data_IF_204025112046
#
_entry.id   IF_204025112046
#
_cell.length_a   1.000
_cell.length_b   1.000
_cell.length_c   1.000
_cell.angle_alpha   90.00
_cell.angle_beta   90.00
_cell.angle_gamma   90.00
#
_symmetry.space_group_name_H-M   'P 1'
#
loop_
_entity.id
_entity.type
_entity.pdbx_description
1 polymer ?
#
# COMPACT_ATOMS: atom_id res chain seq x y z
N UNK A 1 -26.93 19.50 -8.51
CA UNK A 1 -26.11 18.31 -9.28
C UNK A 1 -25.62 16.75 -8.24
N UNK A 2 -25.04 15.61 -8.50
CA UNK A 2 -24.42 15.10 -7.71
C UNK A 2 -22.97 15.22 -7.78
N UNK A 3 -21.97 14.73 -6.53
CA UNK A 3 -20.61 14.84 -6.48
C UNK A 3 -20.07 14.41 -7.67
N UNK A 4 -20.20 13.78 -8.21
CA UNK A 4 -19.58 12.87 -9.52
C UNK A 4 -19.84 14.09 -10.41
N UNK A 5 -20.79 14.59 -10.93
CA UNK A 5 -21.63 15.45 -12.21
C UNK A 5 -20.08 16.63 -11.85
N UNK A 6 -19.86 17.77 -10.29
CA UNK A 6 -19.25 18.62 -10.28
C UNK A 6 -17.77 17.94 -10.59
N UNK A 7 -17.32 16.77 -9.58
CA UNK A 7 -15.91 16.44 -10.32
C UNK A 7 -15.59 16.26 -11.63
N UNK A 8 -16.51 15.78 -12.59
CA UNK A 8 -16.40 15.74 -13.92
C UNK A 8 -16.30 16.96 -14.84
N UNK A 9 -17.46 17.83 -14.27
CA UNK A 9 -17.50 19.41 -15.08
C UNK A 9 -16.04 20.12 -14.71
N UNK A 10 -15.57 20.24 -13.38
CA UNK A 10 -14.68 20.21 -12.56
C UNK A 10 -12.94 20.20 -13.64
N UNK A 11 -13.04 18.82 -13.91
CA UNK A 11 -11.91 18.48 -14.67
C UNK A 11 -12.03 18.67 -16.43
N UNK A 12 -13.21 18.73 -16.69
CA UNK A 12 -12.98 19.64 -18.01
C UNK A 12 -13.26 20.87 -18.60
N UNK A 13 -13.00 21.80 -17.18
CA UNK A 13 -12.92 23.14 -17.63
C UNK A 13 -11.69 22.96 -17.83
N UNK A 14 -11.40 23.05 -19.57
CA UNK A 14 -9.80 23.34 -19.94
C UNK A 14 -9.63 25.02 -20.30
N UNK A 15 -8.78 25.51 -19.60
CA UNK A 15 -8.50 27.03 -19.68
C UNK A 15 -7.09 27.45 -18.88
N UNK A 16 -6.55 28.91 -19.81
CA UNK A 16 -5.66 28.95 -19.05
C UNK A 16 -5.20 29.44 -17.93
N UNK A 17 -6.90 29.92 -17.15
CA UNK A 17 -7.04 30.40 -15.74
C UNK A 17 -8.18 29.51 -15.16
N UNK A 18 -8.50 28.52 -14.72
CA UNK A 18 -9.24 27.94 -14.29
C UNK A 18 -10.04 28.41 -12.99
N UNK A 19 -11.19 28.38 -12.96
CA UNK A 19 -12.11 28.94 -11.61
C UNK A 19 -11.50 28.28 -10.00
N UNK A 20 -11.15 28.71 -9.12
CA UNK A 20 -11.05 28.39 -8.38
C UNK A 20 -11.46 27.18 -7.55
N UNK A 21 -12.71 27.04 -7.78
CA UNK A 21 -13.42 25.86 -8.05
C UNK A 21 -12.75 24.59 -8.44
N UNK A 22 -12.75 24.63 -9.64
CA UNK A 22 -11.79 23.77 -10.47
C UNK A 22 -10.22 23.10 -9.76
N UNK A 23 -9.73 24.46 -9.73
CA UNK A 23 -8.13 24.62 -9.34
C UNK A 23 -8.56 23.95 -7.89
N UNK A 24 -8.98 23.69 -6.81
CA UNK A 24 -9.17 23.35 -5.61
C UNK A 24 -9.54 21.72 -5.68
N UNK A 25 -10.66 21.46 -6.82
CA UNK A 25 -11.27 20.10 -7.12
C UNK A 25 -9.70 18.92 -7.54
N UNK A 26 -9.11 19.94 -8.57
CA UNK A 26 -8.06 19.31 -9.36
C UNK A 26 -6.77 17.70 -8.33
N UNK A 27 -7.15 18.42 -7.27
CA UNK A 27 -6.43 16.90 -6.13
C UNK A 27 -7.08 16.12 -5.52
N UNK A 28 -8.56 15.98 -6.21
CA UNK A 28 -9.54 15.07 -5.45
C UNK A 28 -8.96 14.27 -7.01
N UNK A 29 -8.53 12.78 -6.24
CA UNK A 29 -8.09 11.59 -7.64
C UNK A 29 -9.29 10.34 -7.43
N UNK A 30 -9.52 9.99 -6.19
CA UNK A 30 -11.01 9.53 -5.91
C UNK A 30 -12.15 9.33 -5.00
N UNK A 31 -13.38 9.06 -5.14
CA UNK A 31 -14.21 9.49 -4.10
C UNK A 31 -14.95 8.03 -4.21
N UNK A 32 -15.46 7.83 -2.64
CA UNK A 32 -15.91 6.80 -2.43
C UNK A 32 -17.30 6.63 -3.18
N UNK A 33 -17.92 5.45 -3.21
CA UNK A 33 -19.32 5.42 -4.13
C UNK A 33 -20.04 6.07 -3.62
N UNK A 34 -20.45 6.35 -2.06
CA UNK A 34 -21.59 6.74 -1.18
C UNK A 34 -21.68 7.86 -1.46
N UNK A 35 -20.42 8.83 -1.77
CA UNK A 35 -20.55 10.04 -1.72
C UNK A 35 -20.36 10.86 -2.89
N UNK A 36 -19.87 9.91 -3.83
CA UNK A 36 -20.00 10.69 -5.23
C UNK A 36 -21.18 10.52 -5.60
N UNK A 37 -22.49 9.86 -5.17
CA UNK A 37 -23.94 9.37 -5.31
C UNK A 37 -24.40 11.29 -4.89
N UNK A 38 -23.65 11.64 -3.81
CA UNK A 38 -24.75 12.86 -3.04
C UNK A 38 -24.86 14.06 -3.88
N UNK A 39 -26.31 14.71 -3.52
CA UNK A 39 -26.47 15.69 -4.06
C UNK A 39 -26.09 17.24 -3.29
N UNK A 40 -25.07 17.68 -4.18
CA UNK A 40 -24.60 19.10 -3.58
C UNK A 40 -25.78 19.83 -3.45
N UNK A 41 -25.51 20.94 -3.34
CA UNK A 41 -26.37 22.72 -3.35
C UNK A 41 -25.69 22.64 -4.90
N UNK A 42 -27.25 23.89 -5.37
CA UNK A 42 -26.67 24.11 -6.50
C UNK A 42 -27.40 23.46 -8.02
N UNK A 43 -28.03 24.77 -8.89
CA UNK A 43 -28.81 23.64 -9.92
C UNK A 43 -27.65 23.46 -11.47
N UNK A 44 -26.87 24.26 -11.58
CA UNK A 44 -25.86 24.10 -11.89
C UNK A 44 -24.50 24.45 -12.00
N UNK A 45 -22.84 23.57 -12.48
CA UNK A 45 -21.93 24.16 -12.52
C UNK A 45 -21.79 25.68 -12.19
N UNK A 46 -21.85 26.48 -13.05
CA UNK A 46 -21.61 28.03 -13.12
C UNK A 46 -22.13 28.43 -11.74
N UNK A 47 -23.47 28.24 -11.16
CA UNK A 47 -23.79 28.67 -9.73
C UNK A 47 -22.79 28.28 -8.84
N UNK A 48 -22.62 27.12 -8.57
CA UNK A 48 -21.18 26.66 -8.00
C UNK A 48 -19.93 27.35 -7.71
N UNK A 49 -19.60 27.89 -8.78
CA UNK A 49 -18.09 28.37 -9.44
C UNK A 49 -19.07 29.83 -8.72
N UNK A 50 -19.51 30.80 -9.06
CA UNK A 50 -20.21 31.80 -8.44
C UNK A 50 -20.11 31.88 -7.18
N UNK A 51 -20.78 31.11 -6.80
CA UNK A 51 -20.87 31.09 -5.30
C UNK A 51 -19.80 30.45 -4.56
N UNK A 52 -18.30 29.49 -4.70
CA UNK A 52 -17.59 29.44 -3.87
C UNK A 52 -16.55 30.87 -4.24
N UNK A 53 -16.60 31.34 -5.49
CA UNK A 53 -15.35 32.87 -5.53
C UNK A 53 -15.96 33.80 -4.77
N UNK A 54 -17.18 33.94 -4.32
CA UNK A 54 -17.50 34.59 -3.23
C UNK A 54 -17.02 34.20 -1.43
N UNK A 55 -16.64 33.17 -1.57
CA UNK A 55 -16.79 32.27 -0.37
C UNK A 55 -15.41 33.20 0.20
N UNK A 56 -15.58 32.38 2.10
CA UNK A 56 -15.17 32.53 2.76
C UNK A 56 -13.56 31.83 2.91
N UNK A 57 -12.59 32.29 4.02
CA UNK A 57 -11.24 31.86 4.48
C UNK A 57 -10.83 30.32 4.22
N UNK A 58 -9.94 29.84 3.99
CA UNK A 58 -9.51 28.18 3.71
C UNK A 58 -9.73 28.08 5.84
N UNK A 59 -9.93 26.62 5.75
CA UNK A 59 -10.60 26.45 6.97
C UNK A 59 -9.38 26.08 8.09
N UNK A 60 -9.96 25.91 9.59
CA UNK A 60 -8.70 25.55 10.60
C UNK A 60 -8.65 24.19 10.13
N UNK A 61 -6.97 23.74 10.26
CA UNK A 61 -6.18 23.05 10.30
C UNK A 61 -5.40 22.61 11.28
N UNK A 62 -5.60 21.39 12.52
CA UNK A 62 -4.62 21.05 13.32
C UNK A 62 -3.85 19.71 13.21
N UNK A 63 -2.71 20.15 12.88
CA UNK A 63 -1.98 18.64 12.80
C UNK A 63 -1.96 18.06 14.22
N UNK A 64 -1.70 16.65 14.08
CA UNK A 64 -2.05 16.25 15.18
C UNK A 64 -0.76 14.94 15.14
N UNK A 65 0.25 15.12 16.11
CA UNK A 65 1.37 14.24 16.30
C UNK A 65 1.65 13.59 17.34
N UNK A 66 1.82 12.30 17.10
CA UNK A 66 1.94 11.34 18.29
C UNK A 66 3.60 11.04 18.52
N UNK A 67 4.11 11.42 19.70
CA UNK A 67 5.78 11.32 19.54
C UNK A 67 6.34 10.46 20.88
N UNK A 68 7.41 9.68 20.83
CA UNK A 68 8.36 9.45 21.61
C UNK A 68 9.77 9.39 20.75
N UNK A 69 10.71 9.83 21.76
CA UNK A 69 12.12 9.65 21.22
C UNK A 69 12.09 9.66 19.59
N UNK A 70 11.91 11.08 19.29
CA UNK A 70 11.97 11.19 17.47
C UNK A 70 12.54 12.57 17.01
N UNK A 71 13.85 12.90 17.60
CA UNK A 71 14.58 13.59 17.78
C UNK A 71 15.11 13.96 16.24
N UNK A 72 15.24 12.84 15.87
CA UNK A 72 15.87 12.98 14.28
C UNK A 72 14.41 13.03 13.22
N UNK A 73 13.41 13.56 13.45
CA UNK A 73 12.46 13.06 12.41
C UNK A 73 11.53 14.36 12.91
N UNK A 74 11.11 14.59 14.22
CA UNK A 74 10.26 15.33 14.72
C UNK A 74 9.78 17.27 14.08
N UNK A 75 11.43 17.75 13.67
CA UNK A 75 11.68 18.84 13.35
C UNK A 75 11.28 18.85 12.00
N UNK A 76 11.44 18.00 10.84
CA UNK A 76 11.01 17.93 9.62
C UNK A 76 9.53 17.95 9.64
N UNK A 77 8.71 16.55 10.10
CA UNK A 77 7.63 16.44 10.82
C UNK A 77 6.56 17.87 10.78
N UNK A 78 6.85 18.85 11.82
CA UNK A 78 6.38 19.98 12.18
C UNK A 78 6.69 20.95 11.20
N UNK A 79 7.78 21.32 10.72
CA UNK A 79 8.07 21.90 9.70
C UNK A 79 7.61 21.96 7.86
N UNK A 80 7.56 20.58 8.16
CA UNK A 80 6.73 20.47 6.44
C UNK A 80 5.27 20.43 6.36
N UNK A 81 4.40 20.93 7.95
CA UNK A 81 3.15 20.94 8.13
C UNK A 81 2.87 22.41 8.58
N UNK A 82 3.82 22.98 8.08
CA UNK A 82 3.65 24.69 8.91
C UNK A 82 2.94 25.91 8.04
N UNK A 83 2.52 25.11 6.68
CA UNK A 83 1.91 25.81 5.93
C UNK A 83 0.50 25.83 5.76
N UNK A 84 0.37 24.05 5.81
CA UNK A 84 -1.07 23.54 5.78
C UNK A 84 -1.79 23.28 7.67
N UNK A 85 -1.07 23.36 8.25
CA UNK A 85 -1.77 23.88 9.62
C UNK A 85 -1.61 25.13 10.06
N UNK A 86 -3.06 25.58 11.34
CA UNK A 86 -2.85 26.40 11.85
C UNK A 86 -2.39 26.35 13.26
N UNK A 87 -2.10 25.20 13.67
CA UNK A 87 -1.34 24.53 15.31
C UNK A 87 -1.45 23.28 14.95
N UNK A 88 -0.43 22.72 15.45
CA UNK A 88 -0.06 21.16 15.80
C UNK A 88 -0.31 21.51 17.01
N UNK A 89 -0.71 20.00 17.22
CA UNK A 89 -1.06 19.30 18.53
C UNK A 89 -0.18 18.02 18.89
N UNK A 90 1.32 18.31 19.54
CA UNK A 90 1.99 17.33 19.85
C UNK A 90 1.70 16.46 21.27
N UNK A 91 1.21 14.97 21.10
CA UNK A 91 1.02 14.23 22.35
C UNK A 91 2.57 13.60 22.74
N UNK A 92 3.24 13.81 23.35
CA UNK A 92 4.20 13.32 23.87
C UNK A 92 3.96 11.97 24.70
N UNK A 93 4.71 10.81 24.76
CA UNK A 93 4.04 9.46 25.41
C UNK A 93 5.91 9.25 26.86
N UNK A 94 6.62 10.47 26.94
CA UNK A 94 7.19 10.43 27.63
C UNK A 94 9.04 10.22 26.77
N UNK A 95 9.11 10.80 25.72
CA UNK A 95 10.49 11.27 25.42
C UNK A 95 11.58 11.38 26.11
N UNK A 96 12.34 11.19 25.98
CA UNK A 96 14.20 11.61 27.07
C UNK A 96 15.06 12.13 26.31
N UNK A 97 14.61 11.99 24.53
CA UNK A 97 15.77 12.94 23.48
C UNK A 97 15.25 14.46 23.73
N UNK A 98 15.84 14.91 22.51
CA UNK A 98 15.35 16.39 22.48
C UNK A 98 14.72 16.40 21.73
N UNK A 99 13.23 16.10 22.09
CA UNK A 99 12.46 15.77 20.97
C UNK A 99 11.36 16.86 21.09
N UNK A 100 11.23 16.91 22.35
CA UNK A 100 10.00 18.24 23.00
C UNK A 100 11.39 19.78 22.81
N UNK A 101 12.41 19.93 22.51
CA UNK A 101 13.34 21.22 22.56
C UNK A 101 12.82 21.14 21.12
N UNK A 102 12.99 20.32 20.49
CA UNK A 102 13.09 20.30 18.90
C UNK A 102 11.83 21.09 18.33
N UNK A 103 10.68 20.27 19.11
CA UNK A 103 9.12 20.80 18.75
C UNK A 103 9.16 22.05 18.76
N UNK A 104 9.50 22.23 20.31
CA UNK A 104 9.23 23.64 21.08
C UNK A 104 10.14 25.28 20.44
N UNK A 105 11.08 24.78 19.45
CA UNK A 105 12.22 25.48 18.77
C UNK A 105 11.91 25.91 17.48
N UNK A 106 10.23 25.11 16.90
CA UNK A 106 9.75 25.32 15.87
C UNK A 106 9.29 26.70 15.76
N UNK A 107 9.00 27.06 14.38
CA UNK A 107 8.37 28.16 13.80
C UNK A 107 6.84 28.06 13.45
N UNK A 108 5.96 27.00 13.71
CA UNK A 108 5.09 26.51 14.17
C UNK A 108 4.42 26.74 15.35
N UNK A 109 2.87 27.11 15.49
CA UNK A 109 2.51 27.06 16.80
C UNK A 109 2.35 25.46 16.97
N UNK A 110 3.13 25.45 18.17
CA UNK A 110 3.23 24.01 18.67
C UNK A 110 2.38 24.04 20.28
N UNK A 111 1.29 23.11 20.18
CA UNK A 111 1.08 22.91 21.94
C UNK A 111 1.03 21.73 22.03
N UNK A 112 2.13 21.01 23.14
CA UNK A 112 2.60 20.08 23.77
C UNK A 112 2.32 19.61 24.93
N UNK A 113 1.12 18.45 24.70
CA UNK A 113 1.05 17.77 25.74
C UNK A 113 1.60 16.45 25.95
N UNK A 114 1.95 15.85 27.48
CA UNK A 114 1.80 14.71 27.84
C UNK A 114 1.57 13.89 28.68
N UNK A 115 1.42 12.43 27.75
CA UNK A 115 0.93 11.47 28.08
C UNK A 115 1.49 9.78 28.81
N UNK A 116 1.68 9.31 29.46
CA UNK A 116 2.09 8.09 29.56
C UNK A 116 1.35 7.26 28.42
N UNK A 117 2.34 6.02 27.74
CA UNK A 117 2.41 5.34 26.84
C UNK A 117 0.88 4.46 27.55
N UNK A 118 -0.45 4.91 27.07
CA UNK A 118 -1.16 3.42 27.28
C UNK A 118 -1.10 1.87 26.62
N UNK A 119 -0.50 1.71 25.77
CA UNK A 119 -0.25 0.36 25.05
C UNK A 119 -1.22 -0.16 24.05
N UNK A 120 -1.65 1.54 23.62
CA UNK A 120 -2.75 1.04 22.48
C UNK A 120 -2.72 2.88 21.81
N UNK A 121 -2.29 2.19 20.60
CA UNK A 121 -1.88 3.74 19.81
C UNK A 121 -3.99 4.34 19.07
N UNK A 122 -4.88 3.14 19.41
CA UNK A 122 -6.02 4.22 19.08
C UNK A 122 -6.42 5.10 20.44
N UNK A 123 -6.25 3.92 21.69
CA UNK A 123 -6.56 4.96 22.67
C UNK A 123 -5.32 6.39 22.75
N UNK A 124 -4.30 6.37 22.40
CA UNK A 124 -3.53 7.85 22.24
C UNK A 124 -4.18 8.73 21.48
N UNK A 125 -4.34 7.97 20.33
CA UNK A 125 -4.85 9.35 19.35
C UNK A 125 -6.48 10.01 19.49
N UNK A 126 -7.17 8.63 20.10
CA UNK A 126 -8.52 9.48 20.81
C UNK A 126 -8.20 10.36 21.49
N UNK A 127 -7.26 10.32 22.78
CA UNK A 127 -6.94 11.42 23.81
C UNK A 127 -6.67 12.54 22.60
N UNK A 128 -5.87 12.26 21.80
CA UNK A 128 -5.31 13.47 21.08
C UNK A 128 -6.28 14.47 20.47
N UNK A 129 -7.21 13.74 20.09
CA UNK A 129 -8.75 14.57 19.13
C UNK A 129 -9.30 15.22 20.35
N UNK A 130 -9.28 14.98 21.76
CA UNK A 130 -9.88 15.66 23.27
C UNK A 130 -9.24 17.18 23.30
N UNK A 131 -7.82 17.41 22.85
CA UNK A 131 -7.16 18.29 22.30
C UNK A 131 -7.06 19.58 22.00
N UNK A 132 -8.21 19.27 20.45
CA UNK A 132 -8.26 20.25 19.70
C UNK A 132 -9.88 20.46 19.37
N UNK A 133 -10.13 21.33 19.47
CA UNK A 133 -11.36 22.32 20.03
C UNK A 133 -12.61 22.24 18.75
N UNK A 134 -12.02 22.91 17.22
CA UNK A 134 -12.89 22.93 16.30
C UNK A 134 -11.63 22.30 15.16
N UNK A 135 -12.08 22.67 13.96
CA UNK A 135 -11.77 22.84 12.93
C UNK A 135 -11.67 21.17 12.28
N UNK A 136 -10.48 21.33 11.09
CA UNK A 136 -10.11 19.79 10.65
C UNK A 136 -8.69 18.99 11.38
N UNK A 137 -8.74 17.71 11.82
CA UNK A 137 -8.06 17.34 12.43
C UNK A 137 -6.69 16.68 11.19
N UNK A 138 -5.25 16.50 10.92
CA UNK A 138 -4.75 15.70 9.97
C UNK A 138 -3.75 15.23 11.04
N UNK A 139 -3.59 14.01 10.83
CA UNK A 139 -3.05 12.87 11.79
C UNK A 139 -1.77 12.71 10.77
N UNK A 140 -0.49 12.77 11.52
CA UNK A 140 0.64 12.76 11.22
C UNK A 140 1.45 11.86 11.95
N UNK A 141 2.00 11.53 11.14
CA UNK A 141 2.86 10.43 12.20
C UNK A 141 4.63 11.24 12.22
N UNK A 142 5.41 10.87 13.71
CA UNK A 142 6.74 11.77 13.85
C UNK A 142 7.63 11.97 12.88
N UNK A 143 7.33 10.32 11.95
CA UNK A 143 8.36 9.94 10.86
C UNK A 143 7.69 10.54 9.63
N UNK A 144 6.90 10.96 9.17
CA UNK A 144 6.52 11.55 8.15
C UNK A 144 6.47 13.08 8.10
N UNK A 145 6.31 13.50 6.38
CA UNK A 145 6.30 15.21 6.35
C UNK A 145 5.53 15.04 4.85
N UNK A 146 4.95 16.36 4.88
CA UNK A 146 4.60 16.78 2.92
C UNK A 146 5.82 17.00 2.45
N UNK A 147 5.78 16.76 1.47
CA UNK A 147 6.32 16.98 0.23
C UNK A 147 6.74 18.38 -0.24
N UNK A 148 7.66 18.66 -0.38
CA UNK A 148 7.66 20.84 -0.70
C UNK A 148 6.63 21.18 -2.10
N UNK A 149 6.46 20.30 -2.74
CA UNK A 149 5.51 20.50 -3.71
C UNK A 149 4.20 20.75 -3.00
N UNK A 150 3.77 19.88 -2.36
CA UNK A 150 2.23 20.14 -1.90
C UNK A 150 2.32 20.71 -0.46
N UNK A 151 3.56 21.26 0.00
CA UNK A 151 2.90 22.13 1.18
C UNK A 151 1.89 23.57 0.28
N UNK A 152 1.60 23.84 1.52
CA UNK A 152 0.30 25.10 1.25
C UNK A 152 -0.43 24.25 0.41
N UNK A 153 -1.22 23.39 0.01
CA UNK A 153 -2.18 22.90 -1.11
C UNK A 153 -2.90 22.59 0.05
N UNK A 154 -3.41 21.40 0.85
CA UNK A 154 -4.47 20.99 1.82
C UNK A 154 -5.44 21.86 2.31
N UNK A 155 -5.65 22.90 2.43
CA UNK A 155 -6.42 23.85 3.34
C UNK A 155 -7.33 24.34 2.28
N UNK A 156 -7.03 24.43 0.86
CA UNK A 156 -8.04 25.23 -0.44
C UNK A 156 -8.89 23.59 -0.63
N UNK A 157 -7.89 22.37 -0.64
CA UNK A 157 -9.09 21.07 -1.12
C UNK A 157 -10.09 21.24 -0.06
N UNK A 158 -9.33 21.39 1.37
CA UNK A 158 -10.74 20.97 2.94
C UNK A 158 -12.19 22.12 3.01
N UNK A 159 -11.07 23.53 2.19
CA UNK A 159 -12.35 24.39 1.82
C UNK A 159 -13.54 24.37 0.67
N UNK A 160 -13.42 23.51 -0.27
CA UNK A 160 -13.87 22.95 -0.92
C UNK A 160 -14.84 21.96 -0.81
N UNK A 161 -14.05 20.81 -0.02
CA UNK A 161 -14.50 19.52 0.62
C UNK A 161 -15.52 20.09 1.72
N UNK A 162 -15.53 21.47 2.33
CA UNK A 162 -16.81 21.53 3.23
C UNK A 162 -18.16 22.82 2.65
N UNK A 163 -17.48 23.25 1.81
CA UNK A 163 -17.95 23.88 0.78
C UNK A 163 -19.64 23.24 -0.27
N UNK A 164 -18.67 21.67 -0.52
CA UNK A 164 -19.75 21.06 -1.40
C UNK A 164 -20.78 19.76 -0.52
N UNK A 165 -19.93 19.41 0.66
CA UNK A 165 -20.07 18.28 1.77
C UNK A 165 -20.59 18.66 2.85
N UNK A 166 -21.61 20.01 3.08
CA UNK A 166 -21.38 20.73 4.21
C UNK A 166 -22.30 19.28 5.05
N UNK A 167 -21.32 18.79 6.71
CA UNK A 167 -22.38 17.96 7.35
C UNK A 167 -22.03 17.15 7.27
N UNK A 168 -21.69 16.11 5.75
CA UNK A 168 -20.79 14.78 5.58
C UNK A 168 -19.75 14.70 6.72
N UNK A 169 -19.87 13.35 7.49
CA UNK A 169 -18.92 12.96 7.90
C UNK A 169 -18.07 11.81 7.00
N UNK A 170 -16.75 12.06 6.35
CA UNK A 170 -15.58 11.24 5.56
C UNK A 170 -14.16 11.18 5.91
N UNK A 171 -13.24 10.68 5.49
CA UNK A 171 -12.23 11.06 5.60
C UNK A 171 -11.44 11.38 4.47
N UNK A 172 -10.20 11.81 4.57
CA UNK A 172 -9.66 12.54 3.76
C UNK A 172 -8.07 11.61 3.73
N UNK A 173 -7.45 11.15 2.83
CA UNK A 173 -6.80 10.26 2.40
C UNK A 173 -5.29 11.08 1.48
N UNK A 174 -4.98 11.85 1.98
CA UNK A 174 -3.38 11.91 1.26
C UNK A 174 -2.32 10.79 1.07
N UNK A 175 -2.07 10.57 -0.23
CA UNK A 175 -0.62 10.07 -0.78
C UNK A 175 0.48 9.94 -0.24
N UNK A 176 0.84 8.76 0.32
CA UNK A 176 2.16 8.63 1.53
C UNK A 176 3.03 7.33 0.50
N UNK A 177 4.12 7.97 0.05
CA UNK A 177 5.20 7.24 -0.48
C UNK A 177 6.14 6.67 0.92
N UNK A 178 6.59 5.43 1.46
CA UNK A 178 7.08 4.84 1.41
C UNK A 178 8.10 4.67 1.33
N UNK A 179 9.45 5.70 2.08
CA UNK A 179 10.96 5.69 1.37
C UNK A 179 11.57 4.15 2.14
N UNK A 180 12.47 3.35 1.31
CA UNK A 180 12.75 2.39 1.49
C UNK A 180 11.95 1.09 0.96
N UNK A 181 10.65 1.42 0.94
CA UNK A 181 9.82 0.09 -0.10
C UNK A 181 9.71 0.35 -1.78
N UNK A 182 9.22 1.75 -1.81
CA UNK A 182 9.12 1.99 -3.02
C UNK A 182 7.28 1.92 -3.54
N UNK A 183 6.99 1.46 -2.60
CA UNK A 183 5.24 1.81 -2.11
C UNK A 183 4.82 2.84 -2.32
N UNK A 184 3.50 3.17 -2.56
CA UNK A 184 2.70 4.62 -2.49
C UNK A 184 1.30 3.96 -1.71
N UNK A 185 0.96 4.51 -0.75
CA UNK A 185 -0.38 4.24 0.24
C UNK A 185 -1.11 5.37 -0.28
N UNK A 186 -2.53 4.93 -0.47
CA UNK A 186 -3.56 5.95 -0.76
C UNK A 186 -4.55 5.74 -0.22
N UNK A 187 -4.98 4.86 0.81
CA UNK A 187 -6.10 4.83 1.64
C UNK A 187 -5.82 4.91 3.39
N UNK A 188 -4.95 6.09 3.56
CA UNK A 188 -4.00 6.36 4.36
C UNK A 188 -5.12 7.09 5.63
N UNK A 189 -5.93 7.35 5.54
CA UNK A 189 -7.67 8.17 6.08
C UNK A 189 -7.17 8.60 7.49
N UNK A 190 -5.84 9.90 7.27
CA UNK A 190 -5.28 10.84 7.93
C UNK A 190 -5.82 11.88 8.04
N UNK A 191 -6.84 12.25 7.76
CA UNK A 191 -7.71 13.59 7.62
C UNK A 191 -9.27 13.89 7.85
N UNK A 192 -9.52 14.61 8.83
CA UNK A 192 -11.15 13.98 9.25
C UNK A 192 -11.28 15.36 10.11
N UNK A 193 -13.12 16.19 10.15
CA UNK A 193 -13.39 17.25 10.50
C UNK A 193 -13.58 16.34 12.71
N UNK A 194 -13.34 17.65 12.81
CA UNK A 194 -12.76 17.49 14.71
C UNK A 194 -14.30 17.16 15.29
N UNK A 195 -15.82 17.78 14.69
CA UNK A 195 -16.85 17.41 14.44
C UNK A 195 -17.76 15.85 14.09
N UNK A 196 -16.44 15.47 13.72
CA UNK A 196 -17.09 13.94 13.25
C UNK A 196 -17.07 13.07 14.28
N UNK A 197 -18.34 12.53 14.68
CA UNK A 197 -18.07 11.10 15.94
C UNK A 197 -16.97 10.12 15.67
N UNK A 198 -16.05 10.36 14.81
CA UNK A 198 -15.04 9.02 14.30
C UNK A 198 -14.41 9.01 15.65
N UNK A 199 -13.80 7.52 15.79
CA UNK A 199 -12.58 6.95 17.01
C UNK A 199 -12.08 6.16 16.41
N UNK A 200 -10.50 6.13 16.26
CA UNK A 200 -9.71 5.50 16.55
C UNK A 200 -9.96 3.85 17.07
N UNK A 201 -9.66 2.70 16.44
CA UNK A 201 -9.89 1.44 16.65
C UNK A 201 -8.72 0.61 16.54
N UNK A 202 -8.55 -0.81 17.32
CA UNK A 202 -7.21 -0.90 17.42
C UNK A 202 -6.10 -0.58 17.89
N UNK A 203 -5.58 -1.57 18.99
CA UNK A 203 -4.37 -1.24 19.73
C UNK A 203 -2.96 -0.99 18.84
N UNK A 204 -2.96 -1.51 17.62
CA UNK A 204 -1.80 -1.15 16.71
C UNK A 204 -2.52 -1.27 15.15
N UNK A 205 -2.12 -0.98 14.41
CA UNK A 205 -2.94 -0.53 12.77
C UNK A 205 -4.04 -0.30 12.90
N UNK A 206 -4.31 0.75 13.82
CA UNK A 206 -5.78 1.44 14.43
C UNK A 206 -6.15 2.28 13.09
N UNK A 207 -7.74 2.55 12.71
CA UNK A 207 -8.40 3.22 11.90
C UNK A 207 -9.78 4.19 12.25
N UNK A 208 -9.66 5.18 11.80
CA UNK A 208 -10.98 5.83 11.98
C UNK A 208 -12.31 4.92 11.86
N UNK A 209 -13.26 4.72 12.68
CA UNK A 209 -14.28 4.19 12.17
C UNK A 209 -15.28 4.86 13.23
N UNK A 210 -16.88 5.01 12.38
CA UNK A 210 -17.81 4.91 13.37
C UNK A 210 -17.58 4.73 14.60
N UNK A 211 -18.72 5.08 15.64
CA UNK A 211 -18.71 4.13 17.06
C UNK A 211 -19.17 2.91 17.42
N UNK A 212 -20.43 2.52 16.08
CA UNK A 212 -20.87 1.45 15.92
C UNK A 212 -19.74 0.34 15.12
N UNK A 213 -18.59 0.96 14.77
CA UNK A 213 -17.85 0.01 14.36
C UNK A 213 -17.31 0.20 12.69
N UNK A 214 -18.75 1.00 12.23
CA UNK A 214 -18.95 1.26 10.78
C UNK A 214 -17.89 1.86 9.80
N UNK A 215 -17.00 1.16 8.35
CA UNK A 215 -16.40 2.14 7.96
C UNK A 215 -17.29 3.33 7.37
N UNK A 216 -16.24 4.70 7.39
CA UNK A 216 -16.65 5.65 6.97
C UNK A 216 -16.58 6.05 5.59
N UNK A 217 -17.15 6.58 4.90
CA UNK A 217 -16.77 7.36 3.41
C UNK A 217 -15.62 7.96 3.47
N UNK A 218 -14.80 7.62 1.82
CA UNK A 218 -13.37 8.45 1.96
C UNK A 218 -13.05 9.05 1.03
N UNK A 219 -12.24 9.80 0.99
CA UNK A 219 -11.49 10.65 -0.24
C UNK A 219 -10.45 10.99 -0.20
N UNK A 220 -9.73 10.42 -1.40
CA UNK A 220 -8.41 10.59 -2.05
C UNK A 220 -7.36 11.85 -2.48
N UNK A 221 -6.57 12.34 -2.06
CA UNK A 221 -6.01 13.54 -2.45
C UNK A 221 -4.31 13.01 -3.62
N UNK A 222 -4.63 13.74 -4.29
CA UNK A 222 -3.50 14.58 -4.88
C UNK A 222 -2.55 15.01 -4.37
N UNK A 223 -1.83 14.75 -2.93
CA UNK A 223 -1.15 15.40 -2.13
C UNK A 223 -0.10 14.51 -1.69
N UNK A 224 0.99 14.88 -1.57
CA UNK A 224 2.06 14.04 -1.61
C UNK A 224 2.62 14.05 -0.09
N UNK A 225 2.81 12.90 0.65
CA UNK A 225 3.84 12.99 1.90
C UNK A 225 4.71 11.71 2.01
N UNK A 226 5.54 11.71 2.63
CA UNK A 226 6.58 11.08 2.72
C UNK A 226 7.00 10.16 3.99
N UNK A 227 7.30 9.42 4.27
CA UNK A 227 7.38 8.43 5.48
C UNK A 227 8.78 7.69 5.38
N UNK A 228 9.82 8.08 6.42
CA UNK A 228 11.23 7.71 6.24
C UNK A 228 11.07 6.28 7.48
N UNK A 229 9.92 6.69 8.33
CA UNK A 229 10.01 4.91 8.86
C UNK A 229 10.63 3.55 8.42
N UNK A 230 10.66 3.12 7.13
CA UNK A 230 10.97 2.12 7.08
C UNK A 230 12.32 1.93 6.48
N UNK A 231 13.41 3.12 6.62
CA UNK A 231 14.67 2.91 6.20
C UNK A 231 15.41 2.43 7.27
N UNK A 232 15.69 0.93 6.82
CA UNK A 232 16.90 0.30 7.63
C UNK A 232 17.53 0.49 8.63
N UNK A 233 18.33 1.93 9.00
CA UNK A 233 18.89 2.57 9.84
C UNK A 233 17.81 2.70 11.33
N UNK A 234 16.64 3.46 10.77
CA UNK A 234 15.57 3.75 11.58
C UNK A 234 15.05 2.36 12.07
N UNK A 235 14.73 1.73 11.66
CA UNK A 235 14.04 0.64 11.80
C UNK A 235 14.82 -0.19 12.96
N UNK A 236 15.83 -0.28 12.92
CA UNK A 236 16.92 -0.97 13.95
C UNK A 236 17.20 -0.13 14.83
N UNK A 237 17.34 1.00 14.73
CA UNK A 237 17.25 1.95 15.98
C UNK A 237 16.07 1.77 17.20
N UNK A 238 15.20 1.76 16.20
CA UNK A 238 14.07 1.63 17.44
C UNK A 238 13.15 0.36 18.12
N UNK A 239 14.00 -0.52 17.57
CA UNK A 239 13.20 -2.45 18.43
C UNK A 239 11.64 -2.02 17.70
N UNK A 240 11.19 -1.47 16.75
CA UNK A 240 9.44 -1.11 16.57
C UNK A 240 9.07 -2.84 16.18
N UNK A 241 9.96 -4.03 15.96
CA UNK A 241 9.64 -5.09 15.58
C UNK A 241 9.12 -6.07 16.42
N UNK A 242 9.88 -5.86 17.93
CA UNK A 242 9.38 -6.58 19.38
C UNK A 242 8.05 -5.90 19.68
N UNK A 243 8.11 -4.73 19.59
CA UNK A 243 6.64 -4.44 19.97
C UNK A 243 5.42 -4.25 19.59
N UNK A 244 5.43 -4.55 18.26
CA UNK A 244 4.47 -4.65 17.16
C UNK A 244 4.11 -6.14 16.94
N UNK A 245 5.03 -7.28 17.43
CA UNK A 245 4.77 -8.64 18.15
C UNK A 245 3.89 -8.42 18.75
N UNK A 246 4.40 -8.05 19.96
CA UNK A 246 3.27 -7.96 21.60
C UNK A 246 2.09 -7.67 21.39
N UNK A 247 2.39 -6.88 20.64
CA UNK A 247 0.69 -6.12 20.45
C UNK A 247 -0.32 -6.82 19.71
N UNK A 248 0.46 -6.90 18.68
CA UNK A 248 -0.69 -8.35 17.43
C UNK A 248 -1.21 -9.43 18.12
N UNK A 249 -0.02 -10.09 19.39
CA UNK A 249 -0.77 -11.02 19.82
C UNK A 249 -1.80 -10.69 21.33
N UNK A 250 -1.28 -9.36 22.03
CA UNK A 250 -2.53 -9.20 22.76
C UNK A 250 -3.81 -8.80 21.95
N UNK A 251 -3.97 -8.18 20.57
CA UNK A 251 -5.34 -7.88 20.03
C UNK A 251 -5.90 -9.48 19.71
N UNK A 252 -4.96 -10.13 19.52
CA UNK A 252 -5.41 -11.84 19.40
C UNK A 252 -5.53 -12.28 19.33
N UNK A 253 -5.61 -12.49 21.03
CA UNK A 253 -5.72 -12.82 22.27
C UNK A 253 -7.28 -12.28 22.64
N UNK A 254 -7.12 -11.15 22.92
CA UNK A 254 -8.57 -10.29 22.86
C UNK A 254 -9.26 -10.51 22.09
N UNK A 255 -9.35 -10.88 20.82
CA UNK A 255 -10.24 -10.74 19.89
C UNK A 255 -9.96 -11.78 18.82
N UNK A 256 -10.05 -13.22 19.38
CA UNK A 256 -9.81 -14.47 18.39
C UNK A 256 -10.29 -14.78 17.12
N UNK A 257 -11.39 -14.17 16.65
CA UNK A 257 -12.35 -14.34 15.62
C UNK A 257 -12.40 -13.17 15.01
N UNK A 258 -11.79 -12.41 15.00
CA UNK A 258 -11.34 -11.30 14.17
C UNK A 258 -10.28 -11.18 13.29
N UNK A 259 -10.63 -11.54 11.64
CA UNK A 259 -9.41 -11.67 10.70
C UNK A 259 -8.57 -10.72 10.49
N UNK A 260 -8.91 -9.80 10.92
CA UNK A 260 -8.11 -8.57 10.99
C UNK A 260 -6.58 -9.27 11.72
N UNK A 261 -6.87 -9.54 12.55
CA UNK A 261 -5.51 -9.52 13.62
C UNK A 261 -4.81 -11.19 13.36
N UNK A 262 -5.61 -12.22 12.98
CA UNK A 262 -5.06 -13.20 11.99
C UNK A 262 -3.83 -12.92 10.49
N UNK A 263 -4.77 -11.66 10.08
CA UNK A 263 -3.77 -11.16 8.52
C UNK A 263 -2.56 -10.70 9.17
N UNK A 264 -2.55 -9.49 10.30
CA UNK A 264 -1.53 -8.87 10.91
C UNK A 264 -0.84 -10.34 11.30
N UNK A 265 -0.69 -10.40 12.43
CA UNK A 265 0.08 -11.90 12.61
C UNK A 265 0.61 -12.78 11.79
N UNK A 266 -0.05 -13.18 10.26
CA UNK A 266 0.32 -13.79 9.17
C UNK A 266 1.94 -12.52 8.79
N UNK A 267 0.81 -11.44 8.07
CA UNK A 267 1.99 -10.34 7.61
C UNK A 267 3.20 -10.35 8.26
N UNK A 268 3.24 -10.03 9.60
CA UNK A 268 4.02 -9.18 10.28
C UNK A 268 4.93 -10.11 11.06
N UNK A 269 4.20 -11.29 11.56
CA UNK A 269 4.84 -11.94 12.94
C UNK A 269 5.39 -13.01 11.74
N UNK A 270 4.32 -14.06 10.80
CA UNK A 270 4.67 -15.27 10.17
C UNK A 270 5.57 -15.45 8.76
N UNK A 271 4.94 -14.35 8.03
CA UNK A 271 5.82 -14.22 6.92
C UNK A 271 7.44 -14.13 6.80
N UNK A 272 7.84 -12.74 7.85
CA UNK A 272 9.61 -12.54 7.79
C UNK A 272 10.16 -13.78 8.38
N UNK A 273 9.15 -14.71 9.15
CA UNK A 273 10.35 -16.34 9.85
C UNK A 273 9.95 -16.95 8.90
N UNK A 274 9.28 -16.81 7.47
CA UNK A 274 9.58 -18.42 6.59
C UNK A 274 10.48 -18.47 5.86
N UNK A 275 11.26 -19.52 6.26
CA UNK A 275 12.39 -20.44 5.61
C UNK A 275 12.11 -21.26 4.76
N UNK A 276 11.08 -21.96 4.51
CA UNK A 276 10.97 -23.55 3.77
C UNK A 276 9.58 -22.86 3.38
N UNK A 277 9.05 -23.76 2.37
CA UNK A 277 7.94 -24.17 1.82
C UNK A 277 6.89 -24.59 2.58
N UNK A 278 7.38 -25.22 3.75
CA UNK A 278 6.37 -26.10 4.89
C UNK A 278 5.85 -24.96 5.78
N UNK A 279 7.15 -23.59 5.71
CA UNK A 279 6.51 -22.81 6.76
C UNK A 279 6.00 -21.40 5.90
N UNK A 280 5.73 -21.33 4.66
CA UNK A 280 5.05 -21.01 3.88
C UNK A 280 3.74 -21.26 3.91
N UNK A 281 2.95 -22.69 3.93
CA UNK A 281 2.15 -23.19 3.87
C UNK A 281 1.56 -23.44 5.42
N UNK A 282 2.21 -23.61 6.52
CA UNK A 282 1.62 -23.19 7.39
C UNK A 282 0.98 -21.84 7.70
N UNK A 283 1.80 -20.71 7.28
CA UNK A 283 1.36 -19.51 7.50
C UNK A 283 0.33 -19.36 6.31
N UNK A 284 0.01 -19.88 5.20
CA UNK A 284 -1.22 -19.83 4.69
C UNK A 284 -2.04 -20.59 4.85
N UNK A 285 -2.34 -21.69 5.70
CA UNK A 285 -3.53 -22.26 6.63
C UNK A 285 -3.78 -21.43 7.47
N UNK A 286 -2.90 -21.12 8.25
CA UNK A 286 -3.22 -20.07 9.79
C UNK A 286 -4.01 -18.69 9.16
N UNK A 287 -4.10 -18.05 8.32
CA UNK A 287 -4.62 -17.17 7.23
C UNK A 287 -5.66 -17.64 6.85
N UNK A 288 -5.63 -18.59 5.76
CA UNK A 288 -6.79 -19.18 4.92
C UNK A 288 -8.04 -19.67 5.98
N UNK A 289 -7.75 -19.84 7.50
CA UNK A 289 -8.60 -20.61 8.46
C UNK A 289 -9.24 -19.37 8.32
N UNK A 290 -9.16 -17.99 8.29
CA UNK A 290 -9.54 -16.95 8.78
C UNK A 290 -10.67 -16.43 7.87
N UNK A 291 -10.25 -16.89 6.99
CA UNK A 291 -11.38 -15.95 5.34
C UNK A 291 -12.69 -16.44 5.81
N UNK A 292 -13.80 -17.27 6.24
CA UNK A 292 -14.80 -17.48 6.76
C UNK A 292 -15.34 -16.47 7.70
N UNK A 293 -14.48 -15.43 8.56
CA UNK A 293 -14.88 -14.59 9.00
C UNK A 293 -15.18 -13.18 9.05
N UNK A 294 -14.43 -12.93 8.04
CA UNK A 294 -14.95 -11.70 7.57
C UNK A 294 -16.58 -11.28 7.16
N UNK A 295 -16.88 -10.17 7.12
CA UNK A 295 -18.41 -9.71 6.88
C UNK A 295 -19.69 -10.79 8.03
N UNK A 296 -18.54 -11.39 9.05
CA UNK A 296 -19.73 -11.97 10.47
C UNK A 296 -20.17 -11.00 11.08
N UNK A 297 -21.36 -10.53 11.49
CA UNK A 297 -22.10 -9.66 12.57
C UNK A 297 -20.88 -9.64 13.88
N UNK A 298 -20.84 -8.38 14.38
CA UNK A 298 -20.10 -8.29 15.43
C UNK A 298 -18.21 -8.50 14.83
N UNK A 299 -18.33 -8.33 14.37
CA UNK A 299 -16.63 -8.29 14.11
C UNK A 299 -16.39 -7.17 13.29
N UNK A 300 -15.95 -6.03 14.55
CA UNK A 300 -15.36 -4.42 14.38
C UNK A 300 -14.17 -4.19 13.97
N UNK A 301 -13.94 -3.68 13.36
CA UNK A 301 -12.88 -2.92 12.75
C UNK A 301 -12.06 -3.93 12.00
N UNK A 302 -12.85 -4.24 10.63
CA UNK A 302 -12.61 -5.76 10.07
C UNK A 302 -13.24 -4.94 8.61
N UNK A 303 -12.37 -4.44 7.45
CA UNK A 303 -12.78 -3.56 6.30
C UNK A 303 -12.29 -4.84 5.05
N UNK A 304 -13.99 -4.28 4.04
CA UNK A 304 -13.63 -4.91 2.74
C UNK A 304 -11.60 -5.17 1.95
N UNK A 305 -11.35 -3.77 2.36
CA UNK A 305 -9.54 -3.64 2.03
C UNK A 305 -8.62 -4.89 2.54
N UNK A 306 -8.98 -5.04 3.71
CA UNK A 306 -8.42 -6.47 4.50
C UNK A 306 -8.77 -7.72 3.90
N UNK A 307 -9.90 -7.82 3.52
CA UNK A 307 -9.93 -9.35 2.59
C UNK A 307 -9.39 -9.19 1.43
N UNK A 308 -9.29 -7.95 1.11
CA UNK A 308 -8.12 -7.99 -0.57
C UNK A 308 -6.91 -8.38 -0.41
N UNK A 309 -6.18 -7.59 0.68
CA UNK A 309 -4.90 -7.48 1.19
C UNK A 309 -4.51 -9.12 1.63
N UNK A 310 -5.60 -9.99 2.84
CA UNK A 310 -5.64 -11.09 2.84
C UNK A 310 -5.43 -12.44 1.66
N UNK A 311 -6.30 -11.96 0.96
CA UNK A 311 -6.44 -13.16 -0.58
C UNK A 311 -5.22 -12.75 -1.52
N UNK A 312 -4.24 -11.43 -1.07
CA UNK A 312 -3.45 -11.18 -2.11
C UNK A 312 -2.26 -11.80 -1.32
N UNK A 313 -2.20 -11.92 -0.32
CA UNK A 313 -0.98 -12.60 1.01
C UNK A 313 -1.52 -13.79 0.79
N UNK A 314 -2.34 -14.74 0.43
CA UNK A 314 -2.68 -16.13 0.35
C UNK A 314 -1.81 -16.01 -0.94
N UNK A 315 -2.01 -15.57 -2.44
CA UNK A 315 -1.96 -15.29 -3.21
C UNK A 315 0.08 -16.10 -3.62
N UNK A 316 0.31 -14.99 -2.34
CA UNK A 316 1.96 -14.48 -1.97
C UNK A 316 2.24 -15.77 -1.75
N UNK A 317 1.99 -16.34 -0.64
CA UNK A 317 2.26 -17.13 0.45
C UNK A 317 2.53 -18.72 -0.37
N UNK A 318 0.87 -18.94 -1.16
CA UNK A 318 0.83 -20.14 -2.22
C UNK A 318 2.52 -20.33 -3.06
N UNK A 319 2.81 -18.85 -3.92
CA UNK A 319 4.04 -19.08 -4.62
C UNK A 319 5.04 -19.78 -3.85
N UNK A 320 5.07 -19.59 -2.84
CA UNK A 320 6.41 -19.78 -1.98
C UNK A 320 6.39 -21.56 -1.35
N UNK A 321 5.34 -22.16 -1.61
CA UNK A 321 5.08 -23.55 -1.58
C UNK A 321 5.12 -24.13 -2.58
N UNK A 322 4.57 -23.29 -4.14
CA UNK A 322 4.04 -24.24 -5.25
C UNK A 322 2.13 -24.39 -5.08
N UNK A 323 1.92 -23.99 -4.42
CA UNK A 323 0.31 -24.25 -4.26
C UNK A 323 -0.41 -23.50 -5.49
N UNK A 324 -0.35 -24.24 -6.57
CA UNK A 324 -1.10 -23.96 -8.04
C UNK A 324 -2.41 -23.90 -7.97
N UNK A 325 -3.23 -24.78 -7.13
CA UNK A 325 -4.54 -24.61 -7.35
C UNK A 325 -4.95 -23.36 -6.31
N UNK A 326 -4.49 -23.69 -5.11
CA UNK A 326 -4.95 -22.39 -4.02
C UNK A 326 -4.74 -20.97 -5.01
N UNK A 327 -3.40 -21.06 -5.68
CA UNK A 327 -3.25 -19.22 -6.45
C UNK A 327 -4.54 -19.26 -7.31
N UNK A 328 -4.81 -20.57 -8.05
CA UNK A 328 -5.89 -20.12 -9.20
C UNK A 328 -7.28 -19.80 -8.41
N UNK A 329 -7.43 -20.55 -7.09
CA UNK A 329 -8.73 -20.23 -6.38
C UNK A 329 -8.65 -18.66 -5.70
N UNK A 330 -7.66 -18.17 -5.42
CA UNK A 330 -7.59 -16.79 -4.43
C UNK A 330 -7.67 -15.78 -6.12
N UNK A 331 -6.80 -16.10 -7.07
CA UNK A 331 -6.72 -15.29 -8.32
C UNK A 331 -8.26 -15.02 -8.45
N UNK A 332 -8.87 -16.14 -8.80
CA UNK A 332 -10.59 -15.83 -9.14
C UNK A 332 -11.14 -15.19 -8.11
N UNK A 333 -10.93 -14.87 -6.88
CA UNK A 333 -11.58 -14.38 -5.23
C UNK A 333 -11.40 -12.50 -5.93
N UNK A 334 -9.68 -12.73 -6.37
CA UNK A 334 -9.33 -11.44 -6.54
C UNK A 334 -9.95 -10.77 -7.79
N UNK A 335 -10.48 -11.31 -8.87
CA UNK A 335 -11.40 -10.86 -10.32
C UNK A 335 -13.01 -10.58 -9.56
N UNK A 336 -13.91 -11.57 -8.89
CA UNK A 336 -14.97 -10.79 -8.02
C UNK A 336 -14.74 -9.83 -6.76
N UNK A 337 -13.07 -9.45 -6.73
CA UNK A 337 -13.54 -8.29 -5.19
C UNK A 337 -12.91 -7.02 -6.28
N UNK A 338 -12.88 -6.64 -7.35
CA UNK A 338 -13.02 -6.06 -8.31
C UNK A 338 -10.88 -5.70 -8.60
N UNK A 339 -10.73 -6.41 -8.27
CA UNK A 339 -8.71 -6.70 -8.47
C UNK A 339 -8.50 -7.30 -10.03
N UNK A 340 -9.15 -7.05 -11.48
CA UNK A 340 -8.65 -7.75 -12.39
C UNK A 340 -7.18 -7.73 -12.56
N UNK A 341 -6.07 -6.60 -12.81
CA UNK A 341 -4.77 -6.96 -12.76
C UNK A 341 -4.61 -7.57 -12.01
N UNK A 342 -4.54 -7.93 -10.36
CA UNK A 342 -3.73 -8.52 -9.40
C UNK A 342 -4.21 -9.76 -9.80
N UNK A 343 -5.47 -10.14 -10.28
CA UNK A 343 -5.77 -11.67 -11.02
C UNK A 343 -5.36 -12.42 -12.03
N UNK A 344 -5.20 -11.35 -12.88
CA UNK A 344 -4.61 -11.35 -13.83
C UNK A 344 -3.25 -11.85 -14.13
N UNK A 345 -2.03 -11.15 -13.20
CA UNK A 345 -1.12 -11.74 -12.67
C UNK A 345 -0.78 -12.92 -12.30
N UNK A 346 -1.52 -13.27 -11.24
CA UNK A 346 -1.42 -14.34 -10.32
C UNK A 346 -1.80 -15.99 -11.23
N UNK A 347 -2.82 -15.24 -12.09
CA UNK A 347 -2.83 -16.92 -13.31
C UNK A 347 -1.89 -17.01 -14.37
N UNK A 348 -1.21 -15.96 -14.89
CA UNK A 348 0.34 -15.90 -15.68
C UNK A 348 1.42 -16.81 -14.87
N UNK A 349 1.10 -16.17 -13.38
CA UNK A 349 2.07 -17.13 -13.10
C UNK A 349 2.19 -18.57 -12.65
N UNK A 350 1.20 -18.97 -12.43
CA UNK A 350 0.16 -20.35 -12.70
C UNK A 350 0.71 -20.68 -14.11
N UNK A 351 0.17 -20.13 -15.40
CA UNK A 351 -0.06 -21.03 -16.61
C UNK A 351 2.39 -21.28 -17.04
N UNK A 352 2.75 -19.73 -16.30
CA UNK A 352 4.16 -19.65 -16.92
C UNK A 352 4.64 -21.13 -15.79
N UNK A 353 4.53 -21.02 -14.35
CA UNK A 353 4.97 -22.30 -13.92
C UNK A 353 4.60 -23.66 -14.62
N UNK A 354 3.52 -23.37 -14.79
CA UNK A 354 3.16 -24.91 -15.61
C UNK A 354 3.71 -25.16 -16.63
N UNK A 355 4.04 -24.47 -17.74
CA UNK A 355 4.98 -24.18 -19.09
C UNK A 355 6.54 -24.55 -18.59
N UNK A 356 7.11 -24.32 -17.66
CA UNK A 356 8.50 -24.20 -16.94
C UNK A 356 7.94 -25.84 -16.35
N UNK A 357 7.41 -25.93 -16.02
CA UNK A 357 7.42 -27.48 -15.35
C UNK A 357 7.73 -28.72 -16.41
N UNK A 358 6.74 -28.38 -18.12
CA UNK A 358 6.74 -29.28 -19.06
C UNK A 358 8.54 -28.88 -19.89
N UNK A 359 8.63 -27.46 -19.80
CA UNK A 359 9.97 -27.56 -20.51
C UNK A 359 11.11 -28.17 -19.89
N UNK A 360 11.51 -27.74 -18.22
CA UNK A 360 12.41 -28.30 -17.37
C UNK A 360 12.11 -30.19 -17.67
N UNK A 361 11.32 -31.13 -18.44
CA UNK A 361 11.34 -32.41 -18.18
C UNK A 361 11.82 -33.00 -19.90
N UNK A 362 12.28 -32.12 -20.57
CA UNK A 362 12.44 -32.15 -22.01
C UNK A 362 14.02 -32.66 -21.97
N UNK A 363 15.21 -31.94 -21.16
CA UNK A 363 16.18 -32.57 -21.06
C UNK A 363 16.22 -34.00 -20.43
N UNK A 364 15.39 -34.52 -19.64
CA UNK A 364 15.46 -35.49 -19.17
C UNK A 364 14.90 -36.54 -19.68
N UNK A 365 13.99 -36.49 -20.69
CA UNK A 365 13.30 -37.28 -21.28
C UNK A 365 14.28 -37.57 -22.32
N UNK A 366 15.37 -36.65 -23.03
CA UNK A 366 16.08 -37.09 -24.33
C UNK A 366 17.56 -37.52 -23.62
N UNK A 367 17.98 -37.70 -22.83
CA UNK A 367 19.13 -38.41 -22.41
C UNK A 367 19.41 -39.78 -22.57
N UNK A 368 18.61 -40.41 -22.18
CA UNK A 368 18.25 -42.24 -22.43
C UNK A 368 18.45 -42.20 -23.95
N UNK A 369 18.36 -41.31 -25.16
CA UNK A 369 18.73 -41.40 -26.25
C UNK A 369 19.79 -41.02 -26.67
N UNK A 370 20.57 -39.98 -25.90
CA UNK A 370 22.01 -40.15 -25.99
C UNK A 370 23.08 -41.23 -26.26
N UNK A 371 22.29 -42.22 -24.95
CA UNK A 371 23.43 -43.30 -24.59
C UNK A 371 23.28 -44.53 -26.22
N UNK A 372 22.39 -44.60 -26.90
CA UNK A 372 22.07 -45.40 -27.85
C UNK A 372 22.20 -44.92 -29.51
N UNK A 373 22.93 -43.46 -29.85
CA UNK A 373 23.26 -42.54 -30.87
C UNK A 373 24.01 -43.39 -31.76
N UNK A 374 23.94 -43.60 -32.85
CA UNK A 374 25.10 -44.23 -33.93
C UNK A 374 25.30 -43.21 -34.38
N UNK A 375 26.79 -42.89 -35.11
CA UNK A 375 27.46 -42.30 -35.51
C UNK A 375 27.13 -41.21 -36.97
N UNK A 376 26.12 -41.84 -37.82
CA UNK A 376 24.99 -41.16 -38.32
C UNK A 376 24.14 -40.36 -38.05
N UNK A 377 23.91 -40.47 -36.32
CA UNK A 377 22.70 -39.51 -35.45
C UNK A 377 23.00 -38.37 -35.37
N UNK A 378 24.73 -37.83 -35.53
CA UNK A 378 26.01 -36.86 -35.15
C UNK A 378 25.09 -35.39 -35.25
N UNK A 379 24.64 -35.00 -36.16
CA UNK A 379 23.70 -33.70 -36.64
C UNK A 379 21.97 -33.78 -36.02
N UNK A 380 21.47 -34.68 -35.83
CA UNK A 380 20.56 -35.13 -34.92
C UNK A 380 20.58 -35.10 -33.46
N UNK A 381 22.27 -34.99 -32.79
CA UNK A 381 22.42 -35.20 -31.44
C UNK A 381 22.77 -33.39 -31.50
N UNK A 382 23.68 -33.04 -32.20
CA UNK A 382 23.61 -31.52 -32.00
C UNK A 382 22.41 -30.65 -31.77
N UNK A 383 21.48 -31.40 -32.27
CA UNK A 383 19.78 -30.39 -32.33
C UNK A 383 19.49 -30.48 -31.23
N UNK A 384 19.24 -32.19 -30.84
CA UNK A 384 19.27 -32.17 -29.14
C UNK A 384 19.85 -31.23 -28.51
N UNK A 385 21.33 -31.24 -28.34
CA UNK A 385 22.06 -30.34 -27.34
C UNK A 385 21.70 -29.36 -27.66
N UNK A 386 21.54 -28.61 -28.80
CA UNK A 386 20.88 -27.06 -28.85
C UNK A 386 19.81 -26.67 -27.89
N UNK A 387 18.83 -27.64 -28.67
CA UNK A 387 17.29 -27.83 -27.67
C UNK A 387 17.51 -27.50 -26.45
N UNK A 388 18.36 -28.56 -25.63
CA UNK A 388 19.08 -28.54 -24.14
C UNK A 388 19.27 -27.17 -23.70
N UNK A 389 20.02 -26.72 -24.60
CA UNK A 389 20.31 -25.54 -24.21
C UNK A 389 19.37 -24.40 -23.82
N UNK A 390 18.90 -24.30 -25.27
CA UNK A 390 17.66 -23.37 -24.99
C UNK A 390 16.45 -23.31 -23.91
N UNK A 391 16.18 -24.50 -23.42
CA UNK A 391 15.56 -25.23 -22.60
C UNK A 391 16.27 -24.45 -21.12
N UNK A 392 17.62 -25.09 -21.03
CA UNK A 392 18.36 -24.44 -20.26
C UNK A 392 18.35 -23.03 -19.07
N UNK A 393 18.61 -22.35 -20.65
CA UNK A 393 18.88 -20.73 -20.87
C UNK A 393 17.52 -20.27 -20.31
N UNK A 394 16.00 -20.76 -21.01
CA UNK A 394 14.91 -20.18 -20.62
C UNK A 394 14.38 -20.67 -18.85
N UNK A 395 15.03 -21.70 -18.57
CA UNK A 395 14.75 -21.51 -17.24
C UNK A 395 15.65 -21.16 -15.98
N UNK A 396 16.24 -20.47 -16.71
CA UNK A 396 17.56 -20.18 -15.75
C UNK A 396 19.30 -20.57 -15.19
N UNK A 397 19.09 -21.89 -16.14
CA UNK A 397 20.50 -22.40 -15.59
C UNK A 397 21.53 -22.27 -16.67
N UNK A 398 22.03 -20.88 -16.16
CA UNK A 398 22.74 -20.60 -17.69
C UNK A 398 24.18 -21.03 -17.58
N UNK A 399 24.76 -21.93 -16.22
CA UNK A 399 25.66 -22.82 -16.91
C UNK A 399 25.59 -23.98 -17.34
N UNK A 400 24.41 -25.06 -17.14
CA UNK A 400 24.15 -25.95 -18.00
C UNK A 400 23.69 -25.44 -19.79
N UNK A 401 23.28 -24.62 -19.51
CA UNK A 401 23.04 -24.06 -21.33
C UNK A 401 24.15 -23.84 -22.23
N UNK A 402 25.02 -23.34 -21.27
CA UNK A 402 26.53 -22.87 -22.01
C UNK A 402 26.97 -24.18 -22.29
N UNK A 403 26.97 -25.28 -21.39
CA UNK A 403 27.82 -26.18 -21.58
C UNK A 403 26.90 -27.18 -22.46
N UNK A 404 25.27 -27.03 -22.48
CA UNK A 404 25.62 -27.96 -24.18
C UNK A 404 25.14 -27.07 -25.09
N UNK A 405 25.50 -26.23 -25.09
CA UNK A 405 25.46 -25.28 -26.62
C UNK A 405 26.63 -25.57 -26.90
N UNK A 406 27.71 -25.23 -26.33
CA UNK A 406 29.58 -25.96 -26.78
C UNK A 406 29.08 -27.43 -27.06
N UNK A 407 28.33 -28.46 -26.84
CA UNK A 407 27.95 -29.88 -26.67
C UNK A 407 27.48 -30.04 -28.36
N UNK A 408 26.31 -28.83 -28.68
CA UNK A 408 25.63 -28.32 -30.51
C UNK A 408 26.47 -27.80 -30.79
N UNK A 409 27.66 -27.47 -30.82
CA UNK A 409 28.56 -26.17 -31.35
C UNK A 409 29.78 -27.66 -32.12
N UNK A 410 30.41 -28.12 -31.26
CA UNK A 410 31.21 -29.64 -31.51
C UNK A 410 30.39 -30.52 -32.77
N UNK A 411 29.32 -30.42 -32.45
CA UNK A 411 28.75 -31.39 -33.73
C UNK A 411 28.01 -30.38 -34.52
N UNK A 412 28.41 -29.27 -34.84
CA UNK A 412 28.10 -28.55 -35.71
C UNK A 412 26.46 -28.12 -35.70
N UNK A 413 25.99 -27.71 -34.94
CA UNK A 413 24.65 -27.23 -34.37
C UNK A 413 25.24 -26.05 -33.33
N UNK A 414 23.85 -24.95 -32.98
CA UNK A 414 24.34 -24.01 -32.16
C UNK A 414 23.57 -22.71 -33.13
N UNK A 415 23.42 -22.99 -33.97
CA UNK A 415 22.89 -21.17 -34.19
C UNK A 415 21.82 -20.86 -34.26
N UNK A 416 20.44 -21.02 -34.06
CA UNK A 416 19.09 -20.74 -32.93
C UNK A 416 19.59 -20.28 -31.55
N UNK A 417 20.65 -20.71 -30.85
CA UNK A 417 21.28 -20.61 -29.51
C UNK A 417 22.02 -19.20 -29.76
N UNK A 418 22.56 -19.45 -30.83
CA UNK A 418 23.35 -18.14 -31.05
C UNK A 418 22.94 -16.53 -31.30
N UNK A 419 21.81 -16.98 -32.29
CA UNK A 419 20.92 -15.87 -32.98
C UNK A 419 20.22 -15.41 -31.73
N UNK A 420 19.94 -16.17 -30.76
CA UNK A 420 18.66 -16.20 -28.92
C UNK A 420 20.01 -15.16 -28.43
N UNK A 421 20.93 -15.46 -28.54
CA UNK A 421 21.83 -14.68 -27.74
C UNK A 421 22.50 -13.26 -28.53
N UNK A 422 22.29 -13.31 -29.58
CA UNK A 422 23.23 -12.26 -30.29
C UNK A 422 22.15 -10.77 -29.61
N UNK A 423 20.33 -11.26 -30.59
CA UNK A 423 19.60 -10.75 -30.39
C UNK A 423 19.36 -10.12 -28.68
N UNK A 424 19.71 -10.40 -27.98
CA UNK A 424 19.62 -10.52 -26.56
C UNK A 424 20.80 -9.31 -26.36
N UNK A 425 22.08 -9.37 -26.50
CA UNK A 425 23.13 -8.75 -26.46
C UNK A 425 22.46 -7.24 -26.98
N UNK A 426 22.19 -7.23 -28.23
CA UNK A 426 21.51 -5.73 -28.92
C UNK A 426 20.49 -5.73 -28.53
N UNK A 427 19.68 -5.94 -27.75
CA UNK A 427 18.50 -5.70 -27.23
C UNK A 427 19.13 -4.44 -25.51
N UNK A 428 19.76 -5.59 -24.78
CA UNK A 428 20.22 -4.79 -23.87
C UNK A 428 21.49 -3.64 -24.24
N UNK A 429 21.90 -3.44 -24.75
CA UNK A 429 22.69 -2.80 -25.95
C UNK A 429 22.02 -1.03 -25.91
N UNK A 430 21.24 -1.44 -26.29
CA UNK A 430 20.16 0.35 -26.58
C UNK A 430 20.27 0.69 -25.34
N UNK A 431 20.45 2.21 -25.02
CA UNK A 431 20.72 3.03 -23.84
C UNK A 431 19.13 4.05 -22.87
#
# INVERSE_FOLDING_TARGET
MKLHEVLTAAASEDGEAPSRLSADLRRVVAVDNALSGIDVWGSDYGSLVAAYESGGPDPSVTGVVLSLDEEESIGRCIGSAARDCTGIVLLDSGSTDSTLEIARSSSAAVKISSRPWPGSFSEQRNHAITLVDDGWLFFIDADEYILPEDQGKLRPVLRVLDFLLPGQDFLVSPRLANCGRGDVATNTRKIFRRSSPFRFMGDIHERPYFPDGSSPSWIELDFGMEHTGYVPEVVTAKKKAGRSKEMIKACRSAEPQNPKWVYYETRDVLLPAVRSPQDARAAYDHLHSSLPWYGRPGIRDCEADQLLDATILLCDLALRFGGREEIAFHASALSDLGRPVEAAYYAAVVEFGSAMTVLNRIPSRLEPVLDVATPDAAMTLGKIRELQALVAFSSGDYAGGVAYYHQAEALGCGESVRDSMDRARAALAVP
#
